data_IF_825682421487
#
_entry.id   IF_825682421487
#
_cell.length_a   1.000
_cell.length_b   1.000
_cell.length_c   1.000
_cell.angle_alpha   90.00
_cell.angle_beta   90.00
_cell.angle_gamma   90.00
#
_symmetry.space_group_name_H-M   'P 1'
#
loop_
_entity.id
_entity.type
_entity.pdbx_description
1 polymer ?
#
# COMPACT_ATOMS: atom_id res chain seq x y z
N UNK A 1 24.30 12.99 -27.60
CA UNK A 1 23.56 13.60 -26.26
C UNK A 1 23.21 12.51 -25.19
N UNK A 2 23.79 12.85 -24.41
CA UNK A 2 23.83 11.94 -23.15
C UNK A 2 22.30 11.99 -22.44
N UNK A 3 21.17 10.96 -22.90
CA UNK A 3 20.25 11.05 -22.06
C UNK A 3 20.16 11.17 -20.58
N UNK A 4 19.96 12.35 -20.05
CA UNK A 4 19.69 11.98 -18.20
C UNK A 4 19.45 10.68 -18.02
N UNK A 5 20.18 10.65 -17.15
CA UNK A 5 20.30 8.97 -16.34
C UNK A 5 19.13 8.62 -16.24
N UNK A 6 18.43 7.76 -17.02
CA UNK A 6 16.76 7.64 -16.78
C UNK A 6 16.38 7.08 -15.43
N UNK A 7 17.36 6.58 -14.36
CA UNK A 7 17.10 6.34 -13.10
C UNK A 7 17.33 7.33 -12.39
N UNK A 8 17.69 8.65 -12.47
CA UNK A 8 18.61 9.46 -11.31
C UNK A 8 18.13 9.80 -9.85
N UNK A 9 16.38 9.90 -9.88
CA UNK A 9 16.15 9.67 -9.08
C UNK A 9 16.07 8.70 -7.92
N UNK A 10 16.32 7.95 -8.27
CA UNK A 10 16.32 6.45 -7.22
C UNK A 10 17.17 7.05 -6.53
N UNK A 11 18.58 7.33 -6.39
CA UNK A 11 19.57 7.40 -5.28
C UNK A 11 19.10 8.38 -4.33
N UNK A 12 18.60 9.19 -4.90
CA UNK A 12 18.37 10.82 -3.79
C UNK A 12 16.85 10.30 -3.40
N UNK A 13 15.78 9.82 -3.84
CA UNK A 13 15.00 9.35 -3.20
C UNK A 13 14.72 8.71 -2.21
N UNK A 14 16.06 6.96 -2.60
CA UNK A 14 16.39 6.39 -0.75
C UNK A 14 16.87 6.98 -0.21
N UNK A 15 17.96 8.03 -0.50
CA UNK A 15 18.70 8.40 0.93
C UNK A 15 17.53 9.78 1.98
N UNK A 16 16.91 10.38 0.89
CA UNK A 16 15.74 10.77 1.70
C UNK A 16 14.82 9.93 2.59
N UNK A 17 14.62 9.00 2.02
CA UNK A 17 13.52 8.04 2.26
C UNK A 17 14.25 7.34 3.84
N UNK A 18 15.33 7.00 3.65
CA UNK A 18 16.18 6.90 4.57
C UNK A 18 15.99 7.64 5.66
N UNK A 19 16.74 8.92 5.70
CA UNK A 19 16.57 10.18 7.04
C UNK A 19 15.25 10.54 7.48
N UNK A 20 13.88 10.26 6.13
CA UNK A 20 12.82 10.61 6.68
C UNK A 20 11.72 9.39 7.22
N UNK A 21 12.03 8.45 7.04
CA UNK A 21 11.41 7.60 7.10
C UNK A 21 10.65 7.09 8.68
N UNK A 22 9.25 7.09 8.73
CA UNK A 22 8.51 6.47 9.79
C UNK A 22 8.19 5.19 10.14
N UNK A 23 8.59 4.87 11.26
CA UNK A 23 8.28 3.27 11.38
C UNK A 23 6.98 3.60 12.34
N UNK A 24 6.30 2.34 11.33
CA UNK A 24 5.00 2.21 11.47
C UNK A 24 4.41 0.55 11.24
N UNK A 25 3.68 -0.07 12.63
CA UNK A 25 3.66 -1.61 12.79
C UNK A 25 3.24 -2.58 11.21
N UNK A 26 2.71 -2.25 10.59
CA UNK A 26 2.61 -2.43 9.28
C UNK A 26 4.02 -2.70 8.40
N UNK A 27 4.50 -1.86 8.64
CA UNK A 27 5.64 -2.03 7.74
C UNK A 27 6.80 -3.19 7.86
N UNK A 28 6.42 -3.50 9.49
CA UNK A 28 7.25 -5.11 9.74
C UNK A 28 6.46 -6.46 10.03
N UNK A 29 5.20 -6.13 9.26
CA UNK A 29 4.25 -7.37 8.74
C UNK A 29 4.62 -8.50 7.65
N UNK A 30 4.47 -9.73 8.13
CA UNK A 30 4.45 -10.14 7.01
C UNK A 30 3.23 -11.11 6.56
N UNK A 31 2.19 -10.67 7.42
CA UNK A 31 0.51 -11.69 7.52
C UNK A 31 0.05 -10.99 6.81
N UNK A 32 -0.46 -11.55 5.71
CA UNK A 32 -1.30 -11.23 4.51
C UNK A 32 -2.63 -10.46 4.77
N UNK A 33 -3.59 -10.70 6.10
CA UNK A 33 -4.49 -10.46 6.50
C UNK A 33 -4.50 -9.08 7.08
N UNK A 34 -2.91 -8.79 8.54
CA UNK A 34 -2.62 -7.47 8.86
C UNK A 34 -2.22 -6.60 8.01
N UNK A 35 -1.69 -7.01 6.74
CA UNK A 35 -1.19 -5.59 5.89
C UNK A 35 -2.47 -5.58 4.88
N UNK A 36 -3.46 -6.36 5.00
CA UNK A 36 -4.43 -5.86 4.11
C UNK A 36 -5.56 -5.13 5.40
N UNK A 37 -5.53 -5.61 6.30
CA UNK A 37 -6.41 -4.59 7.59
C UNK A 37 -5.73 -3.10 7.27
N UNK A 38 -3.96 -2.84 7.55
CA UNK A 38 -3.85 -1.90 7.65
C UNK A 38 -4.03 -1.16 6.10
N UNK A 39 -3.81 -1.52 4.93
CA UNK A 39 -4.12 -1.09 3.81
C UNK A 39 -5.60 -0.54 3.26
N UNK A 40 -6.63 -1.01 3.97
CA UNK A 40 -8.07 -0.68 4.04
C UNK A 40 -8.05 0.49 4.82
N UNK A 41 -7.45 0.45 6.17
CA UNK A 41 -7.05 1.69 7.08
C UNK A 41 -7.00 2.80 6.56
N UNK A 42 -5.54 2.85 5.63
CA UNK A 42 -4.53 3.74 5.00
C UNK A 42 -6.00 4.62 4.01
N UNK A 43 -6.66 3.66 3.63
CA UNK A 43 -7.67 4.62 2.98
C UNK A 43 -8.08 5.72 3.44
N UNK A 44 -8.07 7.06 2.69
CA UNK A 44 -8.09 8.14 2.62
C UNK A 44 -7.82 9.00 4.34
N UNK A 45 -7.16 8.10 5.01
CA UNK A 45 -6.73 8.22 6.58
C UNK A 45 -5.10 8.45 6.55
N UNK A 46 -5.09 9.56 7.68
CA UNK A 46 -3.66 9.82 8.36
C UNK A 46 -3.59 8.45 8.89
N UNK A 47 -1.64 7.80 8.29
CA UNK A 47 -0.90 7.15 8.75
C UNK A 47 -0.57 7.02 10.39
N UNK A 48 -0.39 8.47 11.03
CA UNK A 48 -0.14 8.50 12.79
C UNK A 48 -1.71 7.89 13.58
N UNK A 49 -3.04 8.23 12.56
CA UNK A 49 -3.80 8.05 13.11
C UNK A 49 -4.12 6.44 12.74
N UNK A 50 -3.88 5.68 11.76
CA UNK A 50 -3.99 4.67 11.63
C UNK A 50 -2.96 3.75 12.22
N UNK A 51 -2.16 4.28 13.01
CA UNK A 51 -0.88 3.57 13.66
C UNK A 51 -1.67 3.29 15.05
N UNK A 52 -2.50 4.27 15.55
CA UNK A 52 -3.08 3.95 17.44
C UNK A 52 -4.28 3.02 17.17
N UNK A 53 -4.73 3.41 16.12
CA UNK A 53 -5.89 2.28 15.68
C UNK A 53 -5.82 0.80 15.54
N UNK A 54 -4.76 0.98 14.56
CA UNK A 54 -4.25 -0.38 13.91
C UNK A 54 -3.66 -1.56 15.34
N UNK A 55 -3.03 -1.04 16.18
CA UNK A 55 -2.63 -2.23 17.30
C UNK A 55 -3.63 -2.44 17.73
N UNK A 56 -4.35 -1.91 18.64
CA UNK A 56 -5.79 -2.44 18.89
C UNK A 56 -6.92 -2.96 18.48
N UNK A 57 -6.74 -2.71 17.00
CA UNK A 57 -7.66 -4.24 16.18
C UNK A 57 -7.27 -4.91 15.90
N UNK A 58 -5.58 -5.21 15.77
CA UNK A 58 -5.02 -6.29 15.96
C UNK A 58 -4.80 -7.08 16.89
N UNK A 59 -5.08 -6.63 18.29
CA UNK A 59 -5.06 -7.36 19.61
C UNK A 59 -6.38 -7.62 19.65
N UNK A 60 -7.70 -7.22 19.14
CA UNK A 60 -9.06 -7.63 19.10
C UNK A 60 -9.03 -8.71 17.86
N UNK A 61 -8.29 -8.45 16.87
CA UNK A 61 -8.58 -9.68 15.76
C UNK A 61 -7.83 -9.88 15.31
N UNK A 62 -6.45 -11.11 16.15
CA UNK A 62 -5.24 -11.54 15.72
C UNK A 62 -5.26 -12.16 14.48
N UNK A 63 -6.01 -12.62 13.88
CA UNK A 63 -5.80 -13.28 12.34
C UNK A 63 -7.59 -13.12 11.95
N UNK A 64 -7.88 -13.71 10.91
CA UNK A 64 -8.77 -13.54 9.63
C UNK A 64 -9.81 -14.27 10.16
N UNK A 65 -9.37 -15.05 11.07
CA UNK A 65 -10.73 -16.17 11.61
C UNK A 65 -11.27 -15.50 12.61
N UNK A 66 -10.70 -15.11 13.37
CA UNK A 66 -11.45 -13.85 14.35
C UNK A 66 -12.05 -12.91 14.00
N UNK A 67 -11.59 -12.14 12.99
CA UNK A 67 -12.58 -11.11 12.34
C UNK A 67 -13.72 -11.66 11.93
N UNK A 68 -13.14 -12.46 10.73
CA UNK A 68 -14.24 -13.34 10.23
C UNK A 68 -15.72 -13.83 10.80
N UNK A 69 -15.68 -13.99 12.47
CA UNK A 69 -16.65 -14.10 13.00
C UNK A 69 -17.05 -13.63 13.72
N UNK A 70 -16.86 -11.83 13.84
CA UNK A 70 -17.41 -10.87 14.56
C UNK A 70 -18.51 -10.19 13.84
N UNK A 71 -19.43 -9.65 15.07
CA UNK A 71 -20.34 -8.78 14.39
C UNK A 71 -19.42 -7.26 13.69
N UNK A 72 -20.10 -6.93 12.97
CA UNK A 72 -19.69 -5.75 12.15
C UNK A 72 -19.65 -4.60 12.90
N UNK A 73 -20.43 -4.55 13.94
CA UNK A 73 -21.20 -3.45 14.94
C UNK A 73 -19.39 -3.13 15.65
N UNK A 74 -19.12 -4.60 16.36
CA UNK A 74 -17.75 -4.55 17.07
C UNK A 74 -16.63 -3.98 16.10
N UNK A 75 -16.37 -4.23 14.84
CA UNK A 75 -15.44 -3.52 14.09
C UNK A 75 -15.60 -2.45 13.96
N UNK A 76 -16.82 -1.68 13.87
CA UNK A 76 -17.23 -0.33 13.29
C UNK A 76 -16.72 0.57 14.97
N UNK A 77 -17.06 0.04 15.98
CA UNK A 77 -16.62 0.85 17.20
C UNK A 77 -14.87 0.86 17.15
N UNK A 78 -14.03 -0.14 16.87
CA UNK A 78 -13.26 -0.11 16.97
C UNK A 78 -12.17 0.98 15.71
N UNK A 79 -12.71 1.09 14.63
CA UNK A 79 -12.24 1.95 13.60
C UNK A 79 -13.38 3.00 13.63
N UNK A 80 -13.97 3.62 14.47
CA UNK A 80 -14.58 4.79 14.84
C UNK A 80 -13.43 5.82 14.86
N UNK A 81 -12.96 5.94 15.19
CA UNK A 81 -11.48 7.23 15.65
C UNK A 81 -11.38 7.79 14.29
N UNK A 82 -11.30 6.81 13.36
CA UNK A 82 -11.05 6.61 11.47
C UNK A 82 -12.35 7.87 11.05
N UNK A 83 -13.17 7.66 11.55
CA UNK A 83 -14.28 8.61 10.36
C UNK A 83 -14.75 8.09 9.52
N UNK A 84 -14.62 6.47 8.47
CA UNK A 84 -14.60 5.97 7.77
C UNK A 84 -15.70 4.21 8.27
N UNK A 85 -16.56 4.53 9.54
CA UNK A 85 -16.73 3.04 9.60
C UNK A 85 -17.29 1.94 9.15
N UNK A 86 -18.06 2.65 7.37
CA UNK A 86 -18.52 1.78 6.76
C UNK A 86 -17.65 0.70 6.77
N UNK A 87 -16.43 0.87 6.09
CA UNK A 87 -15.20 0.27 6.16
C UNK A 87 -15.17 -1.14 6.94
N UNK A 88 -15.22 -1.38 8.26
CA UNK A 88 -15.77 -2.53 8.90
C UNK A 88 -16.04 -3.58 8.09
N UNK A 89 -17.40 -3.38 7.31
CA UNK A 89 -18.05 -4.61 6.21
C UNK A 89 -16.96 -4.80 5.53
N UNK A 90 -16.27 -4.42 5.04
CA UNK A 90 -15.09 -4.67 3.89
C UNK A 90 -14.27 -5.57 4.73
N UNK A 91 -13.94 -5.02 6.04
CA UNK A 91 -12.58 -5.57 6.37
C UNK A 91 -13.29 -6.80 7.34
N UNK A 92 -13.95 -7.42 7.33
CA UNK A 92 -14.66 -8.23 8.03
C UNK A 92 -15.27 -9.37 6.75
N UNK A 93 -16.02 -8.70 5.76
CA UNK A 93 -16.02 -9.22 4.21
C UNK A 93 -14.62 -10.09 3.40
N UNK A 94 -13.69 -9.07 3.60
CA UNK A 94 -12.39 -9.55 2.99
C UNK A 94 -11.73 -10.59 4.29
N UNK A 95 -12.15 -10.76 5.64
CA UNK A 95 -11.75 -11.72 6.54
C UNK A 95 -12.08 -13.06 5.95
N UNK A 96 -13.63 -12.90 5.86
CA UNK A 96 -14.14 -14.15 5.32
C UNK A 96 -13.93 -14.29 4.13
N UNK A 97 -13.74 -14.03 3.52
CA UNK A 97 -13.14 -14.16 1.77
C UNK A 97 -11.57 -15.37 2.19
N UNK A 98 -10.99 -14.55 2.69
CA UNK A 98 -9.53 -15.26 3.13
C UNK A 98 -9.68 -16.44 3.90
N UNK A 99 -10.59 -16.54 5.04
CA UNK A 99 -11.10 -17.79 5.65
C UNK A 99 -12.01 -18.93 4.81
N UNK A 100 -12.13 -18.31 3.52
CA UNK A 100 -12.39 -19.76 2.64
C UNK A 100 -11.36 -19.88 1.73
N UNK A 101 -10.61 -19.19 1.92
CA UNK A 101 -9.28 -19.57 0.79
C UNK A 101 -9.09 -19.28 -0.68
N UNK A 102 -9.70 -17.51 -0.58
CA UNK A 102 -9.36 -17.07 -1.67
C UNK A 102 -8.31 -16.60 -2.00
N UNK A 103 -7.50 -16.63 -2.88
CA UNK A 103 -5.95 -15.83 -3.38
C UNK A 103 -6.11 -14.26 -2.89
N UNK A 104 -4.73 -13.83 -2.99
CA UNK A 104 -4.73 -12.52 -2.71
C UNK A 104 -5.49 -11.53 -4.04
N UNK A 105 -5.08 -12.24 -5.34
CA UNK A 105 -6.08 -11.71 -6.28
C UNK A 105 -7.38 -11.81 -6.75
N UNK A 106 -7.86 -12.50 -5.73
CA UNK A 106 -9.21 -12.80 -5.88
C UNK A 106 -10.48 -12.23 -5.20
N UNK A 107 -9.41 -11.77 -3.67
CA UNK A 107 -10.34 -10.89 -2.79
C UNK A 107 -11.00 -9.61 -3.46
N UNK A 108 -12.10 -9.46 -3.11
CA UNK A 108 -12.87 -8.27 -3.34
C UNK A 108 -12.48 -7.29 -3.05
N UNK A 109 -12.22 -5.97 -4.17
CA UNK A 109 -11.70 -4.89 -4.06
C UNK A 109 -9.94 -4.49 -3.60
N UNK A 110 -9.50 -6.11 -3.84
CA UNK A 110 -7.85 -5.40 -3.82
C UNK A 110 -7.93 -5.54 -5.14
N UNK A 111 -7.00 -4.69 -5.44
CA UNK A 111 -6.62 -4.20 -7.12
C UNK A 111 -5.29 -4.52 -6.77
N UNK A 112 -4.80 -4.81 -8.57
CA UNK A 112 -3.30 -5.49 -8.83
C UNK A 112 -2.46 -4.39 -8.02
N UNK A 113 -2.15 -3.58 -7.56
CA UNK A 113 -1.83 -2.29 -7.26
C UNK A 113 -1.16 -3.02 -5.34
N UNK A 114 -2.23 -3.22 -5.17
CA UNK A 114 -2.35 -3.71 -3.48
C UNK A 114 -2.08 -5.13 -3.04
N UNK A 115 -2.31 -6.07 -4.03
CA UNK A 115 -1.50 -7.68 -4.31
C UNK A 115 -0.41 -7.14 -4.48
N UNK A 116 0.20 -6.64 -5.52
CA UNK A 116 1.62 -5.91 -5.67
C UNK A 116 2.32 -5.51 -4.50
N UNK A 117 1.98 -4.38 -4.11
CA UNK A 117 2.37 -3.82 -2.94
C UNK A 117 2.85 -4.93 -1.65
N UNK A 118 1.39 -5.62 -1.19
CA UNK A 118 1.59 -6.83 0.13
C UNK A 118 2.78 -7.56 -0.34
N UNK A 119 2.70 -8.27 -1.50
CA UNK A 119 3.68 -9.40 -1.60
C UNK A 119 4.69 -8.95 -1.84
N UNK A 120 5.49 -8.11 -2.39
CA UNK A 120 6.51 -7.31 -2.31
C UNK A 120 7.02 -6.66 -0.68
N UNK A 121 6.31 -6.70 0.28
CA UNK A 121 5.90 -6.19 1.69
C UNK A 121 6.33 -7.54 2.38
N UNK A 122 6.16 -8.51 1.98
CA UNK A 122 6.33 -9.79 2.39
C UNK A 122 7.64 -10.35 1.99
N UNK A 123 8.23 -9.21 1.05
CA UNK A 123 9.62 -9.87 0.53
C UNK A 123 9.98 -10.52 -0.86
N UNK A 124 8.55 -11.10 -1.97
CA UNK A 124 8.59 -11.66 -2.74
C UNK A 124 9.15 -10.93 -3.65
N UNK A 125 10.09 -11.58 -4.33
CA UNK A 125 10.46 -10.41 -6.37
C UNK A 125 9.38 -10.30 -6.84
N UNK A 126 8.72 -9.49 -7.05
CA UNK A 126 7.48 -9.70 -8.28
C UNK A 126 7.85 -7.81 -8.69
N UNK A 127 7.44 -7.83 -10.22
CA UNK A 127 7.70 -6.72 -10.85
C UNK A 127 6.16 -5.43 -9.80
N UNK A 128 6.51 -4.27 -9.84
CA UNK A 128 5.95 -3.74 -8.97
C UNK A 128 4.65 -3.32 -9.92
N UNK A 129 3.62 -2.14 -9.57
CA UNK A 129 2.64 -1.91 -10.51
C UNK A 129 2.65 -0.71 -9.23
N UNK A 130 2.00 0.55 -10.14
CA UNK A 130 1.97 2.25 -9.32
C UNK A 130 0.76 1.86 -9.51
N UNK A 131 0.57 2.71 -8.22
CA UNK A 131 -1.16 3.40 -8.16
C UNK A 131 -1.19 4.69 -8.54
N UNK A 132 -2.45 5.81 -8.50
CA UNK A 132 -2.43 6.81 -8.64
C UNK A 132 -1.47 7.78 -8.21
N UNK A 133 -0.66 7.69 -7.22
CA UNK A 133 0.07 8.45 -6.20
C UNK A 133 1.60 8.23 -6.80
N UNK A 134 1.96 6.93 -7.17
CA UNK A 134 2.88 6.48 -7.81
C UNK A 134 3.11 7.34 -8.95
N UNK A 135 2.19 7.15 -9.93
CA UNK A 135 1.92 7.51 -11.43
C UNK A 135 2.10 9.19 -11.14
N UNK A 136 1.40 9.96 -10.42
CA UNK A 136 1.60 11.14 -10.21
C UNK A 136 3.27 11.59 -9.79
N UNK A 137 3.51 11.12 -9.08
CA UNK A 137 5.27 11.33 -8.23
C UNK A 137 6.08 11.07 -10.33
N UNK A 138 5.76 10.29 -10.68
CA UNK A 138 6.37 9.54 -11.90
C UNK A 138 6.53 10.84 -12.78
N UNK A 139 5.24 11.11 -12.66
CA UNK A 139 5.44 12.07 -14.33
C UNK A 139 5.89 13.11 -13.83
N UNK A 140 5.38 13.77 -12.50
CA UNK A 140 6.60 14.80 -12.14
C UNK A 140 7.69 15.15 -12.32
N UNK A 141 8.46 13.93 -11.81
CA UNK A 141 9.87 14.03 -11.93
C UNK A 141 10.35 13.70 -13.53
N UNK A 142 9.97 13.56 -14.07
CA UNK A 142 10.18 12.84 -15.48
C UNK A 142 9.79 14.74 -16.46
N UNK A 143 8.49 15.25 -16.32
CA UNK A 143 7.68 16.08 -17.36
C UNK A 143 6.59 15.15 -18.04
N UNK A 144 6.94 13.97 -17.46
CA UNK A 144 5.87 13.19 -19.33
C UNK A 144 4.38 13.07 -18.59
N UNK A 145 3.52 13.25 -19.33
CA UNK A 145 2.26 13.44 -19.46
C UNK A 145 1.23 12.29 -18.88
N UNK A 146 1.12 12.42 -18.01
CA UNK A 146 -0.20 10.70 -17.90
C UNK A 146 -1.33 10.56 -18.84
N UNK A 147 -1.51 9.91 -19.67
CA UNK A 147 -2.49 9.90 -20.90
C UNK A 147 -3.57 8.70 -20.98
N UNK A 148 -3.42 8.00 -19.76
CA UNK A 148 -4.92 7.52 -19.54
C UNK A 148 -5.84 8.21 -18.74
N UNK A 149 -7.39 8.04 -18.62
CA UNK A 149 -8.28 8.23 -17.58
C UNK A 149 -7.93 7.42 -15.83
N UNK A 150 -6.94 6.36 -16.21
CA UNK A 150 -6.07 5.68 -15.20
C UNK A 150 -4.67 6.14 -15.23
N UNK A 151 -4.48 6.85 -14.51
CA UNK A 151 -3.04 7.48 -14.18
C UNK A 151 -1.67 6.18 -14.29
N UNK A 152 -1.91 5.10 -13.81
CA UNK A 152 -1.35 3.87 -13.24
C UNK A 152 -1.09 3.37 -14.49
N UNK A 153 -2.27 3.08 -15.63
CA UNK A 153 -2.18 2.36 -16.71
C UNK A 153 -1.74 3.22 -18.03
N UNK A 154 -0.65 4.47 -17.90
CA UNK A 154 0.11 5.20 -18.77
C UNK A 154 1.35 4.31 -19.14
N UNK A 155 1.34 3.55 -20.36
CA UNK A 155 2.64 2.74 -20.34
C UNK A 155 3.77 2.29 -20.25
N UNK A 156 4.41 4.03 -20.15
CA UNK A 156 5.40 4.11 -19.73
C UNK A 156 5.85 4.29 -18.25
N UNK A 157 4.70 4.40 -17.27
CA UNK A 157 4.46 4.57 -15.99
C UNK A 157 5.49 3.10 -15.46
N UNK A 158 4.25 1.78 -15.39
CA UNK A 158 4.88 0.64 -15.09
C UNK A 158 6.46 0.34 -15.50
N UNK A 159 6.72 0.61 -16.63
CA UNK A 159 8.18 0.04 -17.36
C UNK A 159 9.19 1.30 -17.02
N UNK A 160 8.89 2.68 -16.36
CA UNK A 160 9.98 3.16 -15.89
C UNK A 160 10.10 2.67 -14.36
N UNK A 161 8.82 2.35 -13.31
CA UNK A 161 9.28 2.36 -12.16
C UNK A 161 9.72 0.70 -12.13
N UNK A 162 9.55 0.16 -13.17
CA UNK A 162 10.41 -1.51 -13.13
C UNK A 162 11.86 -1.47 -13.46
N UNK A 163 11.94 -0.36 -14.30
CA UNK A 163 13.89 -0.07 -15.30
C UNK A 163 14.40 0.38 -14.35
N UNK A 164 13.82 1.10 -13.31
CA UNK A 164 14.66 2.20 -12.22
C UNK A 164 14.55 1.18 -10.63
N UNK A 165 13.61 0.11 -10.69
CA UNK A 165 14.05 -0.94 -9.03
C UNK A 165 15.11 -1.05 -9.13
N UNK A 166 15.46 -0.92 -7.93
CA UNK A 166 16.81 -1.50 -7.17
C UNK A 166 16.69 -3.17 -7.15
N UNK A 167 17.85 -3.61 -6.13
CA UNK A 167 17.39 -4.71 -6.11
C UNK A 167 16.58 -4.78 -4.73
N UNK A 168 16.69 -4.13 -3.61
CA UNK A 168 15.64 -3.81 -2.68
C UNK A 168 14.35 -3.19 -2.72
N UNK A 169 13.27 -3.86 -4.31
CA UNK A 169 12.01 -3.36 -4.53
C UNK A 169 10.82 -2.33 -2.99
N UNK A 170 10.99 -3.24 -1.93
CA UNK A 170 10.59 -2.67 -0.50
C UNK A 170 10.97 -1.87 -0.34
N UNK A 171 12.22 -1.12 -0.36
CA UNK A 171 12.42 0.21 0.84
C UNK A 171 11.82 1.39 -1.08
N UNK A 172 12.25 0.89 -1.97
CA UNK A 172 12.10 2.22 -3.82
C UNK A 172 10.36 1.96 -3.71
N UNK A 173 9.46 0.86 -3.09
CA UNK A 173 8.14 1.00 -3.32
C UNK A 173 7.33 1.79 -1.55
N UNK A 174 8.07 1.75 -0.77
CA UNK A 174 8.26 2.50 0.67
C UNK A 174 8.40 3.95 0.45
N UNK A 175 9.53 4.13 -0.28
CA UNK A 175 10.39 5.34 -0.23
C UNK A 175 8.96 6.32 -1.42
N UNK A 176 8.80 5.57 -2.79
CA UNK A 176 7.35 6.85 -3.50
C UNK A 176 6.40 6.55 -2.81
N UNK A 177 5.88 5.67 -2.10
CA UNK A 177 4.38 5.54 -1.32
C UNK A 177 4.86 7.03 -0.15
N UNK A 178 5.64 7.13 0.41
CA UNK A 178 6.41 8.10 1.51
C UNK A 178 6.19 9.70 0.99
N UNK A 179 6.99 9.74 -0.37
CA UNK A 179 7.02 10.72 -0.81
C UNK A 179 5.70 11.65 -1.24
N UNK A 180 4.87 10.29 -2.11
CA UNK A 180 3.35 10.84 -2.53
C UNK A 180 2.76 10.82 -0.76
N UNK A 181 2.94 10.68 0.08
CA UNK A 181 1.95 10.75 1.38
C UNK A 181 2.62 12.50 2.16
N UNK A 182 4.04 12.27 2.31
CA UNK A 182 4.48 13.66 2.97
C UNK A 182 4.88 15.29 2.20
N UNK A 183 4.71 14.97 0.94
CA UNK A 183 5.61 15.99 0.31
C UNK A 183 4.89 16.02 -1.32
N UNK A 184 4.11 15.30 -2.16
CA UNK A 184 3.48 15.60 -3.47
C UNK A 184 1.92 15.37 -3.71
#
# INVERSE_FOLDING_TARGET
MESPRRCWFVAPLLKWWHLNKRDYPWRKEGDVYRLLVAEIMLQRTRRDLVAKVYGKFIERFPSAETLAETDIEEAEELIRPLGLVKRARYLVALARELVNGKSLEELTGVGEYTATAIRVLRGEDVKLVADASIARILSRITGLPLRSDRPARTPWVNELLNSCAPSNKRDYLLALIDLAWEVC
#
